data_IF_357011364424
#
_entry.id   IF_357011364424
#
_cell.length_a   1.000
_cell.length_b   1.000
_cell.length_c   1.000
_cell.angle_alpha   90.00
_cell.angle_beta   90.00
_cell.angle_gamma   90.00
#
_symmetry.space_group_name_H-M   'P 1'
#
loop_
_entity.id
_entity.type
_entity.pdbx_description
1 polymer ?
#
# COMPACT_ATOMS: atom_id res chain seq x y z
N UNK A 1 24.55 -5.18 -5.34
CA UNK A 1 23.22 -5.33 -5.82
C UNK A 1 22.69 -6.03 -5.43
N UNK A 2 21.95 -6.19 -4.52
CA UNK A 2 21.51 -7.35 -3.14
C UNK A 2 19.80 -7.22 -4.08
N UNK A 3 19.52 -8.56 -4.03
CA UNK A 3 17.54 -7.89 -4.34
C UNK A 3 17.52 -8.35 -2.78
N UNK A 4 15.70 -7.41 -3.09
CA UNK A 4 14.82 -7.45 -1.86
C UNK A 4 13.52 -8.05 -1.71
N UNK A 5 13.53 -9.25 -0.90
CA UNK A 5 12.84 -10.26 -0.99
C UNK A 5 11.45 -9.79 -0.56
N UNK A 6 10.21 -9.63 -1.52
CA UNK A 6 9.38 -9.16 -1.01
C UNK A 6 8.11 -10.41 -0.40
N UNK A 7 8.36 -11.58 -1.07
CA UNK A 7 7.61 -12.54 -0.37
C UNK A 7 8.36 -12.31 1.39
N UNK A 8 9.35 -12.20 1.77
CA UNK A 8 10.24 -12.07 2.93
C UNK A 8 8.98 -11.03 3.75
N UNK A 9 9.59 -10.50 3.43
CA UNK A 9 8.74 -8.74 4.04
C UNK A 9 7.45 -8.64 4.14
N UNK A 10 6.54 -9.95 3.07
CA UNK A 10 4.82 -9.89 3.62
C UNK A 10 5.33 -11.04 4.67
N UNK A 11 5.86 -11.92 4.86
CA UNK A 11 5.78 -12.85 5.77
C UNK A 11 5.80 -12.26 7.31
N UNK A 12 6.93 -11.00 7.75
CA UNK A 12 7.57 -10.66 8.33
C UNK A 12 6.58 -9.73 8.84
N UNK A 13 5.83 -8.74 7.69
CA UNK A 13 4.85 -7.69 8.43
C UNK A 13 3.53 -8.72 8.45
N UNK A 14 2.73 -8.76 7.48
CA UNK A 14 1.81 -9.76 8.52
C UNK A 14 2.09 -10.23 9.40
N UNK A 15 2.72 -10.75 10.10
CA UNK A 15 2.85 -11.38 11.12
C UNK A 15 2.82 -9.99 12.44
N UNK A 16 3.93 -9.28 12.35
CA UNK A 16 3.69 -8.14 12.75
C UNK A 16 2.24 -7.28 13.09
N UNK A 17 1.76 -6.90 12.11
CA UNK A 17 0.54 -6.40 11.71
C UNK A 17 -0.72 -6.89 12.63
N UNK A 18 -0.73 -8.54 12.90
CA UNK A 18 -1.37 -8.96 13.21
C UNK A 18 -1.39 -8.84 14.74
N UNK A 19 -0.37 -8.65 15.15
CA UNK A 19 0.39 -8.77 16.89
C UNK A 19 0.23 -7.13 17.38
N UNK A 20 0.16 -6.11 16.24
CA UNK A 20 0.37 -4.74 16.40
C UNK A 20 -1.21 -4.35 16.64
N UNK A 21 -1.45 -3.61 17.57
CA UNK A 21 -2.77 -2.83 18.36
C UNK A 21 -3.66 -1.62 17.03
N UNK A 22 -2.35 -1.64 16.09
CA UNK A 22 -3.22 -0.71 15.02
C UNK A 22 -3.50 -1.95 13.72
N UNK A 23 -3.12 -2.82 13.94
CA UNK A 23 -3.57 -3.72 12.91
C UNK A 23 -3.00 -3.57 11.99
N UNK A 24 -1.66 -2.93 11.87
CA UNK A 24 -0.90 -2.23 10.45
C UNK A 24 0.41 -2.41 10.99
N UNK A 25 1.72 -3.08 9.75
CA UNK A 25 3.00 -2.95 9.95
C UNK A 25 3.29 -2.02 8.18
N UNK A 26 4.16 -1.00 8.55
CA UNK A 26 4.80 -0.40 6.83
C UNK A 26 5.92 -0.53 6.69
N UNK A 27 6.98 -0.55 5.59
CA UNK A 27 8.06 -0.89 5.53
C UNK A 27 8.55 -0.16 3.91
N UNK A 28 9.40 1.00 4.30
CA UNK A 28 10.10 1.74 2.96
C UNK A 28 10.74 0.97 2.17
N UNK A 29 10.24 -0.14 1.09
CA UNK A 29 11.34 -0.58 0.28
C UNK A 29 12.53 0.04 -0.14
N UNK A 30 11.78 0.94 -0.97
CA UNK A 30 12.79 1.67 -1.68
C UNK A 30 12.45 3.51 -1.54
N UNK A 31 13.15 3.92 -1.85
CA UNK A 31 12.93 5.73 -1.85
C UNK A 31 13.27 6.49 -0.37
N UNK A 32 12.60 7.52 -0.28
CA UNK A 32 12.66 8.66 0.56
C UNK A 32 12.60 10.05 0.35
N UNK A 33 12.76 11.07 1.16
CA UNK A 33 12.28 12.43 0.85
C UNK A 33 13.22 12.42 -0.29
N UNK A 34 14.63 12.14 -0.57
CA UNK A 34 15.15 12.66 -1.69
C UNK A 34 14.96 12.11 -3.17
N UNK A 35 13.60 10.93 -3.45
CA UNK A 35 14.25 10.47 -4.32
C UNK A 35 12.58 11.07 -4.91
N UNK A 36 12.42 10.92 -6.13
CA UNK A 36 11.38 10.95 -6.93
C UNK A 36 10.36 9.67 -6.73
N UNK A 37 11.13 8.49 -6.81
CA UNK A 37 9.76 7.43 -6.81
C UNK A 37 10.07 6.63 -4.90
N UNK A 38 9.31 6.35 -4.48
CA UNK A 38 8.69 6.05 -3.45
C UNK A 38 8.06 4.67 -3.46
N UNK A 39 8.54 3.26 -3.15
CA UNK A 39 7.78 1.94 -2.87
C UNK A 39 7.59 1.72 -1.03
N UNK A 40 6.52 1.48 -1.12
CA UNK A 40 6.44 1.42 0.49
C UNK A 40 5.72 -0.22 0.86
N UNK A 41 5.67 -1.43 1.18
CA UNK A 41 5.58 -1.77 1.85
C UNK A 41 4.11 -2.12 2.92
N UNK A 42 2.99 -2.78 3.11
CA UNK A 42 1.76 -2.28 3.76
C UNK A 42 0.81 -3.22 4.17
N UNK A 43 1.56 -4.14 5.53
CA UNK A 43 0.67 -5.29 5.69
C UNK A 43 -0.86 -4.36 6.98
N UNK A 44 -2.07 -5.42 6.59
CA UNK A 44 -3.34 -5.39 7.12
C UNK A 44 -3.89 -5.92 7.80
N UNK A 45 -4.12 -6.39 8.93
CA UNK A 45 -5.15 -7.36 9.47
C UNK A 45 -6.29 -7.31 8.99
N UNK A 46 -6.64 -8.29 8.91
CA UNK A 46 -8.34 -8.38 8.04
C UNK A 46 -9.30 -7.14 8.76
N UNK A 47 -10.01 -6.45 8.40
CA UNK A 47 -10.71 -5.56 8.81
C UNK A 47 -10.30 -3.99 8.97
N UNK A 48 -8.72 -4.24 8.80
CA UNK A 48 -7.94 -2.60 8.94
C UNK A 48 -8.18 -1.98 7.94
N UNK A 49 -7.88 -1.02 7.89
CA UNK A 49 -8.56 0.57 7.52
C UNK A 49 -7.42 1.74 7.29
N UNK A 50 -6.58 2.02 6.36
CA UNK A 50 -5.97 3.17 5.90
C UNK A 50 -7.37 4.60 5.61
N UNK A 51 -7.25 5.19 6.02
CA UNK A 51 -8.29 6.25 5.81
C UNK A 51 -7.97 6.83 4.50
N UNK A 52 -8.89 7.27 4.25
CA UNK A 52 -8.81 8.51 3.09
C UNK A 52 -7.74 9.74 2.99
N UNK A 53 -7.06 9.30 2.52
CA UNK A 53 -6.26 10.85 1.64
C UNK A 53 -5.89 11.24 0.46
N UNK A 54 -5.14 12.30 0.19
CA UNK A 54 -4.79 12.80 -1.33
C UNK A 54 -3.75 11.88 -1.85
N UNK A 55 -3.57 11.69 -2.75
CA UNK A 55 -2.36 11.25 -3.98
C UNK A 55 -1.34 12.43 -3.76
N UNK A 56 0.20 12.10 -3.24
CA UNK A 56 1.00 13.38 -3.47
C UNK A 56 1.02 13.38 -4.66
N UNK A 57 1.02 12.29 -5.96
CA UNK A 57 1.84 12.36 -7.09
C UNK A 57 0.31 10.95 -7.61
N UNK A 58 1.14 10.56 -8.70
CA UNK A 58 1.20 9.27 -9.54
C UNK A 58 1.34 8.03 -8.17
N UNK A 59 0.32 7.32 -8.47
CA UNK A 59 0.42 6.07 -7.51
C UNK A 59 0.03 4.53 -8.03
N UNK A 60 0.42 3.25 -8.05
CA UNK A 60 -0.26 2.38 -8.20
C UNK A 60 0.20 1.30 -6.88
N UNK A 61 -1.07 0.47 -6.61
CA UNK A 61 -0.79 -0.39 -5.13
C UNK A 61 -1.05 -1.78 -6.24
N UNK A 62 -0.05 -2.85 -5.54
CA UNK A 62 -0.09 -4.01 -6.06
C UNK A 62 -0.48 -4.90 -4.94
N UNK A 63 -1.21 -5.34 -5.18
CA UNK A 63 -1.44 -6.52 -4.30
C UNK A 63 -0.67 -7.74 -4.21
N UNK A 64 0.15 -7.93 -3.02
CA UNK A 64 0.91 -8.78 -2.54
C UNK A 64 0.83 -10.17 -2.11
N UNK A 65 -0.46 -10.28 -1.10
CA UNK A 65 -1.13 -10.94 -0.65
C UNK A 65 -2.56 -10.88 -0.09
N UNK A 66 -3.68 -11.88 -0.24
CA UNK A 66 -4.72 -11.35 0.17
C UNK A 66 -5.87 -11.17 -0.32
N UNK A 67 -6.70 -9.98 -0.22
CA UNK A 67 -7.57 -9.13 -0.71
C UNK A 67 -8.20 -7.98 -0.35
N UNK A 68 -8.09 -6.69 -1.09
CA UNK A 68 -8.46 -5.26 -0.64
C UNK A 68 -9.12 -4.78 -1.10
N UNK A 69 -9.79 -3.81 -0.50
CA UNK A 69 -10.49 -2.86 -1.57
C UNK A 69 -10.28 -1.40 -1.29
N UNK A 70 -10.40 -0.86 -2.65
CA UNK A 70 -9.54 0.52 -2.64
C UNK A 70 -11.29 1.04 -3.33
N UNK A 71 -11.37 2.29 -2.32
CA UNK A 71 -12.26 3.14 -2.23
C UNK A 71 -11.83 4.61 -2.53
N UNK A 72 -12.90 5.19 -3.93
CA UNK A 72 -12.46 7.01 -4.03
C UNK A 72 -14.03 7.07 -4.52
N UNK A 73 -14.09 8.26 -3.93
CA UNK A 73 -15.45 9.18 -3.91
C UNK A 73 -16.65 7.85 -3.35
N UNK A 74 -17.66 7.60 -4.74
CA UNK A 74 -18.65 6.68 -4.86
C UNK A 74 -18.29 5.57 -5.55
N UNK A 75 -16.64 5.41 -6.02
CA UNK A 75 -16.19 4.00 -6.55
C UNK A 75 -15.22 3.28 -5.71
N UNK A 76 -15.74 1.79 -5.93
CA UNK A 76 -14.90 0.71 -5.29
C UNK A 76 -14.27 -0.17 -6.02
N UNK A 77 -12.93 -0.96 -5.73
CA UNK A 77 -12.31 -1.96 -6.57
C UNK A 77 -11.76 -3.09 -5.45
N UNK A 78 -11.89 -4.17 -5.80
CA UNK A 78 -11.67 -4.98 -4.78
C UNK A 78 -10.17 -5.61 -5.90
N UNK A 79 -9.13 -5.88 -4.86
CA UNK A 79 -8.07 -6.71 -5.56
C UNK A 79 -7.76 -7.91 -4.23
N UNK A 80 -7.25 -9.08 -5.74
CA UNK A 80 -6.10 -10.47 -4.99
C UNK A 80 -5.21 -10.08 -5.48
N UNK A 81 -4.18 -11.30 -4.43
CA UNK A 81 -2.61 -11.10 -5.18
C UNK A 81 -2.28 -11.08 -6.65
N UNK A 82 -1.69 -10.34 -6.28
CA UNK A 82 -1.09 -10.25 -8.20
C UNK A 82 -1.51 -9.25 -9.12
N UNK A 83 -2.75 -8.70 -8.56
CA UNK A 83 -3.82 -7.41 -9.04
C UNK A 83 -2.92 -6.59 -8.64
N UNK A 84 -2.52 -5.58 -9.71
CA UNK A 84 -2.41 -3.93 -9.83
C UNK A 84 -3.32 -3.47 -9.73
N UNK A 85 -3.67 -2.25 -9.29
CA UNK A 85 -4.82 -1.02 -9.29
C UNK A 85 -4.02 -0.27 -9.29
N UNK A 86 -4.15 1.27 -10.02
CA UNK A 86 -4.36 2.55 -10.36
C UNK A 86 -4.95 3.20 -9.43
N UNK A 87 -4.23 4.23 -8.21
CA UNK A 87 -4.77 5.26 -7.38
C UNK A 87 -5.44 6.08 -8.13
N UNK A 88 -6.52 6.62 -8.16
CA UNK A 88 -7.03 7.70 -8.51
C UNK A 88 -6.56 9.02 -8.00
N UNK A 89 -6.63 9.95 -8.79
CA UNK A 89 -5.92 11.25 -8.32
C UNK A 89 -7.41 11.78 -7.92
N UNK A 90 -7.29 11.38 -6.29
CA UNK A 90 -8.86 11.52 -5.71
C UNK A 90 -8.47 10.80 -4.82
N UNK A 91 -9.42 11.68 -3.30
CA UNK A 91 -8.96 11.20 -1.75
C UNK A 91 -9.61 9.94 -1.52
N UNK A 92 -9.03 8.75 -1.48
CA UNK A 92 -9.01 7.47 -1.16
C UNK A 92 -8.50 6.53 -0.25
N UNK A 93 -9.64 5.35 0.43
CA UNK A 93 -9.07 4.51 1.35
C UNK A 93 -9.13 2.99 0.80
N UNK A 94 -8.10 2.59 1.50
CA UNK A 94 -7.59 1.23 1.05
C UNK A 94 -8.54 0.15 2.82
N UNK A 95 -9.04 -0.89 2.03
CA UNK A 95 -9.75 -1.56 3.49
C UNK A 95 -9.08 -2.62 2.89
N UNK A 96 -8.61 -3.82 4.27
CA UNK A 96 -8.40 -5.32 4.08
C UNK A 96 -9.94 -6.13 4.29
N UNK A 97 -9.72 -6.81 3.19
CA UNK A 97 -10.65 -7.48 3.55
C UNK A 97 -10.68 -8.85 4.02
N UNK A 98 -9.25 -9.38 3.67
CA UNK A 98 -8.44 -10.76 4.35
C UNK A 98 -7.15 -9.67 5.39
N UNK A 99 -6.33 -10.36 5.45
CA UNK A 99 -5.25 -10.22 5.90
C UNK A 99 -4.20 -9.82 5.06
N UNK A 100 -4.10 -8.80 4.45
CA UNK A 100 -3.50 -8.27 3.09
C UNK A 100 -2.15 -7.84 3.11
N UNK A 101 -1.18 -7.64 2.21
CA UNK A 101 -0.32 -6.66 1.59
C UNK A 101 -0.21 -6.29 0.62
N UNK A 102 0.34 -5.12 0.44
CA UNK A 102 0.37 -4.60 -0.44
C UNK A 102 1.77 -3.67 -1.13
N UNK A 103 2.05 -3.53 -2.41
CA UNK A 103 2.96 -2.23 -2.42
C UNK A 103 2.70 -1.62 -3.11
N UNK A 104 2.70 0.11 -1.96
CA UNK A 104 2.47 1.16 -2.73
C UNK A 104 3.50 1.32 -3.75
N UNK A 105 3.48 1.84 -4.48
CA UNK A 105 4.48 2.83 -5.58
C UNK A 105 3.96 4.32 -5.80
N UNK A 106 4.93 5.33 -5.50
CA UNK A 106 4.45 6.41 -5.42
C UNK A 106 5.65 7.28 -6.11
N UNK A 107 5.44 8.01 -7.43
CA UNK A 107 6.02 9.12 -8.16
C UNK A 107 5.67 10.29 -7.54
N UNK A 108 6.46 11.34 -6.51
CA UNK A 108 6.67 12.29 -6.01
C UNK A 108 6.57 13.31 -7.59
N UNK A 109 5.24 14.14 -7.17
CA UNK A 109 5.58 15.28 -8.53
C UNK A 109 6.54 16.60 -7.46
N UNK A 110 7.39 17.38 -8.13
CA UNK A 110 7.55 18.22 -7.36
C UNK A 110 7.41 19.48 -8.23
N UNK A 111 6.08 20.05 -7.14
CA UNK A 111 5.86 21.60 -7.45
C UNK A 111 7.08 22.61 -7.87
N UNK A 112 7.33 23.28 -8.70
CA UNK A 112 8.01 24.32 -9.01
C UNK A 112 6.81 25.65 -8.98
N UNK A 113 7.18 26.22 -8.21
CA UNK A 113 6.03 27.37 -7.63
C UNK A 113 6.81 28.72 -7.99
#
# INVERSE_FOLDING_TARGET
MNPTSLITLVDEHLALARQASSGRSAHTVYGGHARTLRQTLIALAAGQRLDEHENPGEATLQVLHGRIRLTADTASSDGVAGDLLTIPDARHALEALEDAAVLLTVAKIWKVS
#
